data_IF_060814471273
#
_entry.id   IF_060814471273
#
_cell.length_a   1.000
_cell.length_b   1.000
_cell.length_c   1.000
_cell.angle_alpha   90.00
_cell.angle_beta   90.00
_cell.angle_gamma   90.00
#
_symmetry.space_group_name_H-M   'P 1'
#
loop_
_entity.id
_entity.type
_entity.pdbx_description
1 polymer ?
#
# COMPACT_ATOMS: atom_id res chain seq x y z
N UNK A 1 -75.88 -40.83 30.32
CA UNK A 1 -75.55 -41.78 29.49
C UNK A 1 -75.54 -40.68 28.14
N UNK A 2 -76.40 -40.13 27.78
CA UNK A 2 -76.48 -38.90 26.71
C UNK A 2 -75.95 -37.66 26.74
N UNK A 3 -75.76 -37.07 27.50
CA UNK A 3 -74.39 -36.03 27.25
C UNK A 3 -73.10 -36.31 27.08
N UNK A 4 -72.53 -37.56 27.94
CA UNK A 4 -70.91 -37.76 28.04
C UNK A 4 -71.09 -38.22 26.37
N UNK A 5 -71.98 -38.70 25.12
CA UNK A 5 -71.74 -39.22 24.05
C UNK A 5 -71.43 -37.91 23.52
N UNK A 6 -72.25 -36.81 23.50
CA UNK A 6 -72.79 -35.66 22.64
C UNK A 6 -71.25 -34.63 23.14
N UNK A 7 -70.52 -35.16 24.01
CA UNK A 7 -69.47 -34.29 24.64
C UNK A 7 -68.29 -34.80 23.82
N UNK A 8 -67.74 -36.15 23.73
CA UNK A 8 -67.17 -37.26 22.94
C UNK A 8 -67.30 -36.96 21.48
N UNK A 9 -68.31 -36.77 20.81
CA UNK A 9 -68.57 -36.32 19.86
C UNK A 9 -68.29 -34.89 19.06
N UNK A 10 -68.39 -34.13 19.92
CA UNK A 10 -67.96 -32.67 19.93
C UNK A 10 -66.33 -32.72 19.77
N UNK A 11 -65.53 -33.20 20.65
CA UNK A 11 -64.12 -33.46 20.87
C UNK A 11 -63.54 -34.05 19.65
N UNK A 12 -63.81 -35.24 19.39
CA UNK A 12 -63.61 -36.07 18.11
C UNK A 12 -64.04 -34.72 16.72
N UNK A 13 -64.66 -33.85 16.46
CA UNK A 13 -65.26 -33.43 15.20
C UNK A 13 -64.01 -31.85 15.74
N UNK A 14 -64.09 -31.70 16.70
CA UNK A 14 -62.72 -30.77 16.68
C UNK A 14 -61.18 -30.99 16.31
N UNK A 15 -60.90 -32.35 16.79
CA UNK A 15 -59.86 -32.49 16.70
C UNK A 15 -59.77 -33.27 14.96
N UNK A 16 -60.90 -33.57 14.38
CA UNK A 16 -60.22 -33.44 12.71
C UNK A 16 -60.47 -32.57 12.32
N UNK A 17 -61.08 -31.37 13.06
CA UNK A 17 -61.32 -29.84 11.96
C UNK A 17 -59.32 -29.38 12.56
N UNK A 18 -59.02 -29.32 13.37
CA UNK A 18 -57.64 -29.54 13.57
C UNK A 18 -56.07 -30.08 13.03
N UNK A 19 -56.68 -31.55 12.89
CA UNK A 19 -55.64 -31.90 11.70
C UNK A 19 -56.13 -31.95 9.94
N UNK A 20 -57.10 -31.69 9.41
CA UNK A 20 -58.01 -30.96 9.07
C UNK A 20 -57.23 -29.66 8.04
N UNK A 21 -57.18 -28.84 9.24
CA UNK A 21 -56.26 -27.54 9.78
C UNK A 21 -54.58 -27.65 9.05
N UNK A 22 -54.30 -28.68 9.94
CA UNK A 22 -52.59 -29.03 9.68
C UNK A 22 -52.65 -29.54 8.79
N UNK A 23 -53.66 -30.26 8.14
CA UNK A 23 -53.27 -30.64 6.77
C UNK A 23 -53.20 -30.05 5.57
N UNK A 24 -54.41 -29.27 5.48
CA UNK A 24 -54.22 -27.60 4.70
C UNK A 24 -52.96 -27.07 4.56
N UNK A 25 -52.60 -26.55 5.74
CA UNK A 25 -51.30 -25.82 6.27
C UNK A 25 -50.09 -26.51 5.48
N UNK A 26 -50.00 -27.68 5.68
CA UNK A 26 -48.73 -28.81 4.94
C UNK A 26 -48.96 -28.66 3.83
N UNK A 27 -49.99 -29.00 3.15
CA UNK A 27 -50.20 -28.56 1.79
C UNK A 27 -50.11 -27.50 1.24
N UNK A 28 -50.69 -26.77 1.56
CA UNK A 28 -50.38 -24.97 1.37
C UNK A 28 -48.75 -24.86 1.06
N UNK A 29 -48.25 -25.09 2.60
CA UNK A 29 -46.46 -25.11 2.00
C UNK A 29 -45.70 -25.87 1.05
N UNK A 30 -46.32 -26.97 0.76
CA UNK A 30 -45.82 -27.72 0.37
C UNK A 30 -46.18 -27.52 -1.03
N UNK A 31 -47.21 -26.91 -1.26
CA UNK A 31 -47.03 -26.44 -3.13
C UNK A 31 -46.99 -24.67 -3.50
N UNK A 32 -46.72 -24.47 -2.44
CA UNK A 32 -46.85 -22.22 -2.62
C UNK A 32 -44.99 -22.34 -2.82
N UNK A 33 -45.05 -21.72 -3.95
CA UNK A 33 -43.45 -21.40 -4.25
C UNK A 33 -43.05 -19.78 -3.49
N UNK A 34 -43.88 -19.23 -2.82
CA UNK A 34 -44.19 -18.04 -2.30
C UNK A 34 -44.77 -18.05 -0.87
N UNK A 35 -44.17 -17.87 0.13
CA UNK A 35 -44.75 -17.99 1.89
C UNK A 35 -44.31 -16.80 2.16
N UNK A 36 -45.15 -15.80 2.99
CA UNK A 36 -44.48 -14.58 3.58
C UNK A 36 -43.68 -13.53 2.98
N UNK A 37 -43.83 -13.27 1.75
CA UNK A 37 -43.20 -13.00 0.62
C UNK A 37 -41.55 -13.51 0.17
N UNK A 38 -41.58 -14.84 1.14
CA UNK A 38 -40.39 -15.66 0.96
C UNK A 38 -40.04 -16.49 -0.37
N UNK A 39 -39.47 -16.82 -1.44
CA UNK A 39 -39.70 -18.05 -2.38
C UNK A 39 -38.52 -19.17 -1.74
N UNK A 40 -39.40 -19.75 -1.42
CA UNK A 40 -39.68 -21.37 -0.77
C UNK A 40 -37.94 -21.57 -1.29
N UNK A 41 -37.95 -22.35 -2.97
CA UNK A 41 -37.20 -22.20 -3.16
C UNK A 41 -35.21 -21.74 -3.45
N UNK A 42 -35.53 -20.50 -3.65
CA UNK A 42 -34.54 -19.53 -3.83
C UNK A 42 -33.98 -20.03 -2.04
N UNK A 43 -34.90 -19.59 -1.11
CA UNK A 43 -34.51 -20.24 0.52
C UNK A 43 -33.65 -21.13 0.61
N UNK A 44 -34.37 -22.48 -0.18
CA UNK A 44 -33.72 -23.60 -0.03
C UNK A 44 -32.35 -23.73 -0.93
N UNK A 45 -32.51 -22.81 -2.16
CA UNK A 45 -31.25 -22.86 -2.97
C UNK A 45 -30.33 -22.22 -2.07
N UNK A 46 -30.10 -21.31 -1.23
CA UNK A 46 -29.02 -20.12 -0.40
C UNK A 46 -29.14 -20.71 0.67
N UNK A 47 -29.93 -21.89 1.25
CA UNK A 47 -28.69 -23.05 1.85
C UNK A 47 -27.87 -23.70 1.59
N UNK A 48 -28.73 -24.61 0.78
CA UNK A 48 -27.65 -25.68 0.12
C UNK A 48 -26.43 -25.31 -0.85
N UNK A 49 -26.62 -23.98 -1.13
CA UNK A 49 -25.75 -23.39 -1.98
C UNK A 49 -24.40 -22.99 -1.42
N UNK A 50 -23.13 -23.42 -1.86
CA UNK A 50 -21.51 -22.71 -1.21
C UNK A 50 -21.14 -21.80 -2.26
N UNK A 51 -20.42 -21.26 -2.06
CA UNK A 51 -19.34 -19.95 -2.94
C UNK A 51 -18.32 -19.90 -2.21
N UNK A 52 -17.25 -20.71 -3.24
CA UNK A 52 -15.98 -20.32 -2.96
C UNK A 52 -15.70 -19.23 -3.97
N UNK A 53 -14.21 -18.85 -2.90
CA UNK A 53 -13.99 -17.69 -3.85
C UNK A 53 -12.52 -18.35 -4.19
N UNK A 54 -12.39 -18.35 -5.40
CA UNK A 54 -11.22 -18.33 -5.93
C UNK A 54 -10.02 -17.23 -6.61
N UNK A 55 -9.74 -16.55 -5.42
CA UNK A 55 -8.68 -15.77 -5.43
C UNK A 55 -7.70 -15.14 -6.18
N UNK A 56 -7.68 -14.03 -7.22
CA UNK A 56 -6.41 -13.65 -8.15
C UNK A 56 -4.96 -13.23 -7.58
N UNK A 57 -4.20 -13.65 -8.21
CA UNK A 57 -3.05 -13.91 -7.62
C UNK A 57 -2.45 -12.29 -8.07
N UNK A 58 -2.07 -11.60 -6.95
CA UNK A 58 -1.47 -10.14 -7.40
C UNK A 58 -0.21 -10.22 -8.23
N UNK A 59 -0.04 -9.62 -9.27
CA UNK A 59 1.08 -9.09 -10.10
C UNK A 59 1.91 -8.94 -8.99
N UNK A 60 2.90 -9.36 -9.57
CA UNK A 60 4.68 -8.85 -9.52
C UNK A 60 5.00 -7.42 -9.77
N UNK A 61 5.52 -6.73 -8.85
CA UNK A 61 6.55 -5.70 -9.04
C UNK A 61 8.08 -6.00 -9.71
N UNK A 62 8.98 -5.90 -10.35
CA UNK A 62 10.01 -5.87 -11.36
C UNK A 62 10.99 -4.55 -11.39
N UNK A 63 12.32 -4.74 -11.50
CA UNK A 63 12.91 -3.58 -11.68
C UNK A 63 13.46 -3.88 -13.69
N UNK A 64 13.92 -2.95 -13.83
CA UNK A 64 14.51 -2.65 -15.35
C UNK A 64 15.33 -3.99 -15.75
N UNK A 65 15.93 -4.47 -14.97
CA UNK A 65 16.32 -5.79 -15.26
C UNK A 65 15.84 -7.30 -15.14
N UNK A 66 14.35 -7.28 -14.25
CA UNK A 66 13.59 -8.63 -13.94
C UNK A 66 13.78 -8.80 -12.89
N UNK A 67 14.18 -7.92 -11.73
CA UNK A 67 14.68 -8.58 -11.03
C UNK A 67 13.43 -8.65 -9.97
N UNK A 68 12.81 -9.21 -9.14
CA UNK A 68 11.85 -9.46 -8.17
C UNK A 68 11.67 -8.24 -7.04
N UNK A 69 10.77 -7.00 -7.27
CA UNK A 69 10.82 -6.07 -5.92
C UNK A 69 9.72 -6.30 -5.22
N UNK A 70 8.49 -7.12 -5.39
CA UNK A 70 7.18 -7.37 -4.98
C UNK A 70 6.47 -8.13 -5.39
N UNK A 71 6.27 -9.41 -4.48
CA UNK A 71 5.93 -10.41 -5.40
C UNK A 71 4.54 -11.36 -3.99
N UNK A 72 3.70 -12.65 -4.59
CA UNK A 72 3.13 -12.82 -3.35
C UNK A 72 3.65 -14.48 -3.16
N UNK A 73 3.54 -14.19 -1.92
CA UNK A 73 4.17 -15.61 -1.56
C UNK A 73 3.08 -16.70 -0.63
N UNK A 74 3.07 -17.49 -0.40
CA UNK A 74 2.51 -18.72 0.38
C UNK A 74 2.86 -18.24 1.78
N UNK A 75 1.54 -18.09 2.25
CA UNK A 75 1.66 -17.91 3.72
C UNK A 75 0.81 -18.63 4.43
N UNK A 76 0.72 -18.68 5.43
CA UNK A 76 0.22 -19.66 6.73
C UNK A 76 -0.03 -19.56 7.94
N UNK A 77 -1.77 -19.56 8.12
CA UNK A 77 -2.24 -19.43 9.65
C UNK A 77 -2.40 -20.74 9.93
N UNK A 78 -1.80 -20.68 11.58
CA UNK A 78 -1.83 -21.49 12.19
C UNK A 78 -3.33 -22.01 13.16
N UNK A 79 -3.96 -23.04 12.78
CA UNK A 79 -4.81 -23.18 13.43
C UNK A 79 -4.81 -24.33 14.83
N UNK A 80 -5.51 -24.34 16.17
CA UNK A 80 -5.45 -25.67 16.98
C UNK A 80 -7.00 -26.07 16.78
N UNK A 81 -7.45 -27.01 16.36
CA UNK A 81 -8.65 -27.53 17.01
C UNK A 81 -8.49 -27.89 17.90
N UNK A 82 -9.52 -27.74 18.75
CA UNK A 82 -9.93 -28.15 20.13
C UNK A 82 -11.02 -28.80 20.19
N UNK A 83 -11.86 -29.14 19.61
CA UNK A 83 -13.50 -30.02 19.91
C UNK A 83 -12.45 -31.81 19.69
N UNK A 84 -13.01 -32.72 20.68
CA UNK A 84 -12.76 -33.87 20.64
C UNK A 84 -13.96 -34.58 19.55
N UNK A 85 -14.80 -33.59 18.92
CA UNK A 85 -15.78 -33.77 18.01
C UNK A 85 -15.35 -34.21 16.55
N UNK A 86 -14.22 -33.53 16.15
CA UNK A 86 -13.55 -33.98 14.96
C UNK A 86 -13.03 -35.25 15.03
N UNK A 87 -12.59 -35.63 15.94
CA UNK A 87 -11.59 -36.98 16.07
C UNK A 87 -12.39 -38.01 15.73
N UNK A 88 -12.16 -38.74 14.34
CA UNK A 88 -13.17 -39.55 13.85
C UNK A 88 -12.51 -41.04 14.28
N UNK A 89 -11.10 -41.15 14.68
CA UNK A 89 -10.40 -42.30 14.86
C UNK A 89 -9.55 -41.77 15.85
N UNK A 90 -9.61 -42.69 17.48
CA UNK A 90 -9.09 -42.48 18.18
C UNK A 90 -7.57 -42.67 18.44
N UNK A 91 -6.97 -43.53 17.18
CA UNK A 91 -5.63 -43.68 17.37
C UNK A 91 -4.93 -42.46 16.43
N UNK A 92 -5.36 -42.11 15.95
CA UNK A 92 -5.09 -40.30 15.12
C UNK A 92 -5.87 -39.62 15.52
N UNK A 93 -5.70 -38.62 16.97
CA UNK A 93 -6.71 -37.79 17.09
C UNK A 93 -6.46 -37.04 16.16
N UNK A 94 -7.72 -35.83 15.87
CA UNK A 94 -7.92 -34.58 14.75
C UNK A 94 -8.20 -33.31 15.74
N UNK A 95 -7.57 -33.44 17.25
CA UNK A 95 -7.36 -32.69 18.40
C UNK A 95 -6.63 -32.20 18.83
N UNK A 96 -6.29 -30.98 20.09
CA UNK A 96 -5.31 -30.92 20.96
C UNK A 96 -5.81 -32.22 21.84
N UNK A 97 -4.80 -32.97 22.19
CA UNK A 97 -4.99 -34.13 22.86
C UNK A 97 -4.41 -33.48 24.53
N UNK A 98 -2.90 -33.00 24.25
CA UNK A 98 -2.11 -32.50 25.97
C UNK A 98 -1.61 -31.22 25.19
N UNK A 99 -2.62 -30.57 25.98
CA UNK A 99 -1.84 -28.61 26.00
C UNK A 99 -0.83 -28.90 26.38
N UNK A 100 -0.44 -29.03 27.53
CA UNK A 100 0.75 -29.01 27.92
C UNK A 100 2.20 -29.21 27.29
N UNK A 101 2.04 -30.64 26.41
CA UNK A 101 2.62 -31.01 25.38
C UNK A 101 3.06 -29.78 24.86
N UNK A 102 1.94 -30.13 24.10
CA UNK A 102 1.75 -28.44 22.81
C UNK A 102 2.13 -27.51 22.82
N UNK A 103 1.76 -27.42 24.56
CA UNK A 103 2.54 -25.30 24.77
C UNK A 103 4.00 -25.60 24.83
N UNK A 104 4.94 -27.02 25.20
CA UNK A 104 5.87 -26.96 25.36
C UNK A 104 6.66 -27.00 24.28
N UNK A 105 5.94 -27.43 23.05
CA UNK A 105 6.90 -27.78 21.88
C UNK A 105 6.29 -26.65 20.71
N UNK A 106 5.45 -26.22 20.57
CA UNK A 106 4.90 -25.00 20.18
C UNK A 106 5.65 -23.78 20.38
N UNK A 107 5.75 -23.20 21.52
CA UNK A 107 5.83 -21.69 22.09
C UNK A 107 6.83 -21.66 21.60
N UNK A 108 7.96 -22.11 21.60
CA UNK A 108 9.60 -21.77 21.41
C UNK A 108 9.78 -21.53 19.89
N UNK A 109 8.91 -22.76 19.03
CA UNK A 109 9.10 -22.74 17.31
C UNK A 109 8.31 -21.36 16.98
N UNK A 110 7.09 -20.80 17.76
CA UNK A 110 6.47 -19.99 17.27
C UNK A 110 6.96 -18.13 17.60
N UNK A 111 7.80 -18.54 18.74
CA UNK A 111 7.91 -17.68 19.76
C UNK A 111 7.15 -16.99 20.55
N UNK A 112 5.61 -17.57 20.84
CA UNK A 112 4.63 -17.07 21.64
C UNK A 112 4.93 -17.42 23.12
N UNK A 113 4.34 -16.40 23.61
CA UNK A 113 4.47 -16.50 25.19
C UNK A 113 3.47 -17.88 25.73
N UNK A 114 3.82 -18.85 26.35
CA UNK A 114 3.30 -20.22 26.87
C UNK A 114 2.52 -19.96 27.84
N UNK A 115 2.19 -19.02 28.40
CA UNK A 115 1.02 -18.39 28.82
C UNK A 115 -0.55 -17.87 28.19
N UNK A 116 -0.18 -17.14 27.03
CA UNK A 116 -0.86 -16.86 25.96
C UNK A 116 -1.44 -18.30 25.13
N UNK A 117 -0.35 -19.14 25.13
CA UNK A 117 -0.49 -20.11 23.84
C UNK A 117 -1.47 -20.76 24.77
N UNK A 118 -0.77 -21.67 25.67
CA UNK A 118 -2.00 -22.23 27.03
C UNK A 118 -3.49 -21.33 26.81
N UNK A 119 -3.47 -20.08 27.42
CA UNK A 119 -4.67 -19.96 27.45
C UNK A 119 -5.81 -19.88 25.85
N UNK A 120 -5.00 -19.62 25.01
CA UNK A 120 -5.59 -19.79 23.74
C UNK A 120 -5.96 -21.82 23.52
N UNK A 121 -5.36 -22.09 23.56
CA UNK A 121 -5.70 -23.99 23.87
C UNK A 121 -6.81 -24.65 24.69
N UNK A 122 -6.86 -23.95 25.49
CA UNK A 122 -8.13 -24.17 26.90
C UNK A 122 -9.32 -23.56 26.74
N UNK A 123 -9.50 -22.39 25.43
CA UNK A 123 -10.90 -21.80 24.88
C UNK A 123 -11.32 -23.01 24.48
N UNK A 124 -12.98 -22.94 25.26
CA UNK A 124 -14.22 -23.39 24.94
C UNK A 124 -14.73 -23.41 23.70
N UNK A 125 -13.77 -23.64 22.44
CA UNK A 125 -14.50 -23.49 20.92
C UNK A 125 -13.96 -24.42 20.37
N UNK A 126 -14.54 -24.88 18.41
CA UNK A 126 -14.64 -25.51 18.03
C UNK A 126 -12.62 -25.50 17.73
N UNK A 127 -11.96 -24.49 17.13
CA UNK A 127 -11.04 -24.38 16.71
C UNK A 127 -10.43 -22.45 17.17
N UNK A 128 -9.31 -22.80 17.39
CA UNK A 128 -8.73 -20.96 17.75
C UNK A 128 -7.40 -20.89 16.41
N UNK A 129 -7.29 -19.92 16.17
CA UNK A 129 -6.16 -19.08 15.59
C UNK A 129 -5.23 -18.76 16.49
N UNK A 130 -4.06 -19.60 16.33
CA UNK A 130 -2.79 -19.11 16.92
C UNK A 130 -1.95 -17.66 16.67
N UNK A 131 -2.78 -16.40 16.79
CA UNK A 131 -2.22 -15.68 16.04
C UNK A 131 -1.32 -14.37 17.25
N UNK A 132 -0.71 -13.18 17.19
CA UNK A 132 -0.67 -12.63 15.70
C UNK A 132 0.79 -13.82 15.14
N UNK A 133 1.40 -14.57 16.01
CA UNK A 133 2.79 -15.10 16.20
C UNK A 133 2.64 -16.10 14.93
N UNK A 134 1.54 -16.98 15.04
CA UNK A 134 1.13 -18.08 13.87
C UNK A 134 0.48 -17.71 12.65
N UNK A 135 -0.06 -16.38 12.49
CA UNK A 135 -0.27 -15.91 11.12
C UNK A 135 0.59 -15.41 10.31
N UNK A 136 0.20 -15.91 8.95
CA UNK A 136 1.10 -15.32 7.91
C UNK A 136 2.65 -15.77 7.90
N UNK A 137 2.68 -17.44 8.78
CA UNK A 137 4.15 -17.89 8.86
C UNK A 137 4.48 -18.35 7.12
N UNK A 138 5.94 -18.51 6.67
CA UNK A 138 6.22 -18.84 5.66
C UNK A 138 6.48 -20.14 5.72
N UNK A 139 7.06 -21.49 4.17
CA UNK A 139 6.82 -22.59 4.59
C UNK A 139 7.74 -23.01 5.37
N UNK A 140 9.06 -22.61 5.32
CA UNK A 140 10.28 -23.20 6.40
C UNK A 140 9.64 -23.41 8.02
N UNK A 141 8.73 -22.33 8.79
CA UNK A 141 8.48 -22.02 9.60
C UNK A 141 7.20 -23.12 9.96
N UNK A 142 6.59 -23.48 8.98
CA UNK A 142 5.07 -24.21 8.42
C UNK A 142 6.19 -25.60 9.05
N UNK A 143 7.06 -26.38 8.07
CA UNK A 143 7.66 -27.30 7.92
C UNK A 143 8.44 -28.04 9.58
N UNK A 144 8.69 -26.94 10.26
CA UNK A 144 8.98 -26.80 11.39
C UNK A 144 7.96 -27.18 12.56
N UNK A 145 7.16 -26.58 12.31
CA UNK A 145 5.91 -27.09 13.06
C UNK A 145 5.20 -28.26 12.74
N UNK A 146 5.22 -28.78 11.28
CA UNK A 146 4.76 -29.89 10.92
C UNK A 146 5.89 -31.51 11.70
N UNK A 147 6.98 -31.06 11.73
CA UNK A 147 7.70 -31.85 12.16
C UNK A 147 7.58 -32.54 13.69
N UNK A 148 6.95 -31.66 14.21
CA UNK A 148 6.42 -31.50 16.05
C UNK A 148 5.34 -32.81 16.10
N UNK A 149 4.56 -32.79 14.86
CA UNK A 149 3.74 -33.65 14.82
C UNK A 149 2.56 -34.25 16.09
N UNK A 150 2.42 -32.68 15.91
CA UNK A 150 1.06 -32.25 17.08
C UNK A 150 -0.35 -32.36 16.72
N UNK A 151 -0.86 -33.17 17.42
CA UNK A 151 -2.64 -33.76 17.43
C UNK A 151 -3.27 -32.12 17.19
N UNK A 152 -4.03 -31.91 16.20
CA UNK A 152 -5.04 -31.01 16.46
C UNK A 152 -4.21 -29.81 15.76
N UNK A 153 -3.16 -29.64 15.23
CA UNK A 153 -2.44 -28.15 14.79
C UNK A 153 -2.60 -28.50 13.20
N UNK A 154 -2.70 -27.58 12.94
CA UNK A 154 -3.28 -27.39 11.13
C UNK A 154 -3.32 -26.45 10.71
N UNK A 155 -3.01 -25.86 9.53
CA UNK A 155 -2.61 -24.82 8.68
C UNK A 155 -3.15 -24.08 7.71
N UNK A 156 -3.96 -22.87 7.66
CA UNK A 156 -4.98 -22.29 6.77
C UNK A 156 -3.95 -21.92 5.79
N UNK A 157 -3.60 -22.64 4.48
CA UNK A 157 -3.01 -21.72 3.53
C UNK A 157 -3.98 -20.35 3.24
N UNK A 158 -2.76 -19.22 3.23
CA UNK A 158 -2.58 -17.66 2.08
C UNK A 158 -1.67 -17.23 1.59
N UNK A 159 -2.21 -16.03 0.94
CA UNK A 159 -1.10 -15.33 0.08
C UNK A 159 -1.00 -14.04 1.26
N UNK A 160 0.71 -13.74 0.76
CA UNK A 160 0.87 -12.42 1.77
C UNK A 160 1.89 -12.05 0.62
N UNK A 161 1.96 -10.05 0.53
CA UNK A 161 2.90 -9.79 -0.21
C UNK A 161 4.16 -10.02 0.56
N UNK A 162 5.25 -9.75 -0.34
CA UNK A 162 6.55 -10.25 -0.05
C UNK A 162 7.79 -8.90 -0.74
N UNK A 163 8.51 -8.56 -0.33
CA UNK A 163 9.41 -7.67 -0.70
C UNK A 163 11.07 -8.33 -0.33
N UNK A 164 11.36 -8.89 -1.57
CA UNK A 164 12.89 -9.63 -0.90
C UNK A 164 13.87 -8.59 -0.46
N UNK A 165 13.60 -7.50 -0.60
CA UNK A 165 14.93 -6.41 0.04
C UNK A 165 14.94 -5.23 0.92
N UNK A 166 13.27 -5.33 1.66
CA UNK A 166 12.78 -5.05 2.96
C UNK A 166 12.35 -3.14 2.39
N UNK A 167 13.44 -2.75 2.99
CA UNK A 167 13.39 -1.20 2.94
C UNK A 167 13.75 -0.62 1.45
N UNK A 168 14.34 -1.63 0.43
CA UNK A 168 14.40 -0.82 -0.83
C UNK A 168 13.60 0.23 -1.57
N UNK A 169 13.85 0.91 -1.90
CA UNK A 169 13.36 2.00 -2.48
C UNK A 169 11.63 2.21 -2.08
N UNK A 170 11.64 2.19 -0.84
CA UNK A 170 10.26 1.87 0.36
C UNK A 170 8.88 2.65 -0.63
N UNK A 171 9.51 4.11 -0.59
CA UNK A 171 8.27 5.31 -0.80
C UNK A 171 7.78 4.99 -2.93
N UNK A 172 8.48 4.51 -3.28
CA UNK A 172 8.57 4.18 -4.55
C UNK A 172 7.28 2.73 -4.84
N UNK A 173 8.09 1.55 -4.09
CA UNK A 173 7.51 0.45 -4.40
C UNK A 173 6.60 0.57 -3.47
N UNK A 174 6.33 1.15 -2.36
CA UNK A 174 5.49 1.35 -1.07
C UNK A 174 5.07 0.31 -0.80
N UNK A 175 3.99 -0.22 0.01
CA UNK A 175 3.57 -1.25 0.14
C UNK A 175 1.80 -2.03 0.16
N UNK A 176 2.05 -3.44 0.32
CA UNK A 176 0.46 -3.90 0.07
C UNK A 176 -0.53 -4.52 1.34
N UNK A 177 -1.31 -4.44 1.94
CA UNK A 177 -1.26 -5.54 2.81
C UNK A 177 -3.16 -5.91 3.02
N UNK A 178 -3.46 -7.10 3.69
CA UNK A 178 -4.69 -7.40 3.38
C UNK A 178 -5.66 -6.58 4.22
N UNK A 179 -6.96 -6.37 3.79
CA UNK A 179 -7.62 -6.13 4.56
C UNK A 179 -8.82 -6.47 5.12
N UNK A 180 -10.07 -6.47 5.57
CA UNK A 180 -11.23 -6.94 6.09
C UNK A 180 -11.46 -8.67 5.74
N UNK A 181 -11.60 -8.01 4.31
CA UNK A 181 -12.35 -9.03 3.36
C UNK A 181 -10.95 -10.33 3.07
N UNK A 182 -9.63 -10.12 3.32
CA UNK A 182 -8.39 -10.98 2.87
C UNK A 182 -8.11 -10.68 1.78
N UNK A 183 -8.32 -9.35 1.00
CA UNK A 183 -7.61 -8.87 -0.32
C UNK A 183 -6.70 -8.42 0.01
N UNK A 184 -5.70 -8.90 -1.21
CA UNK A 184 -4.36 -7.58 -0.61
C UNK A 184 -4.18 -6.61 -1.24
N UNK A 185 -4.20 -5.16 -1.06
CA UNK A 185 -4.90 -4.01 -1.32
C UNK A 185 -3.20 -3.03 -1.16
N UNK A 186 -2.77 -2.54 -2.34
CA UNK A 186 -1.71 -1.28 -2.18
C UNK A 186 -2.27 -0.32 -1.34
N UNK A 187 -1.45 -0.05 -0.68
CA UNK A 187 -1.69 1.50 0.42
C UNK A 187 -0.76 2.81 0.62
N UNK A 188 0.25 2.13 -0.26
CA UNK A 188 1.54 3.43 -1.06
C UNK A 188 2.39 3.04 -2.35
N UNK A 189 2.51 3.85 -2.34
CA UNK A 189 3.45 3.83 -3.51
C UNK A 189 2.92 3.17 -4.94
N UNK A 190 4.10 2.31 -5.31
CA UNK A 190 3.37 1.49 -6.75
C UNK A 190 2.45 0.27 -6.71
N UNK A 191 2.64 0.08 -5.67
CA UNK A 191 1.27 -0.84 -5.00
C UNK A 191 -0.18 -0.24 -4.75
N UNK A 192 -0.37 1.24 -4.57
CA UNK A 192 -1.40 1.67 -4.53
C UNK A 192 -1.86 2.35 -6.13
N UNK A 193 -0.60 3.06 -5.91
CA UNK A 193 -0.81 3.38 -8.10
C UNK A 193 -1.50 2.87 -8.63
N UNK A 194 -1.10 1.55 -8.90
CA UNK A 194 -1.54 0.35 -9.95
C UNK A 194 -1.89 -0.74 -9.27
N UNK A 195 -3.02 -0.26 -8.13
CA UNK A 195 -3.55 -1.65 -7.02
C UNK A 195 -4.84 -2.01 -8.29
N UNK A 196 -5.17 -1.32 -8.87
CA UNK A 196 -6.14 -2.48 -10.20
C UNK A 196 -5.80 -3.18 -10.63
N UNK A 197 -4.74 -2.95 -11.53
CA UNK A 197 -3.98 -3.75 -12.27
C UNK A 197 -2.88 -4.67 -11.57
N UNK A 198 -3.01 -4.37 -10.31
CA UNK A 198 -2.07 -5.88 -9.54
C UNK A 198 -3.22 -6.58 -9.24
N UNK A 199 -4.23 -6.25 -8.45
CA UNK A 199 -5.00 -6.75 -7.91
C UNK A 199 -5.58 -7.91 -8.46
N UNK A 200 -6.26 -8.05 -9.94
CA UNK A 200 -6.59 -8.79 -11.01
C UNK A 200 -7.76 -9.13 -10.94
N UNK A 201 -8.83 -10.01 -10.68
CA UNK A 201 -9.95 -10.37 -10.48
C UNK A 201 -10.47 -11.57 -10.09
N UNK A 202 -10.71 -12.02 -9.17
CA UNK A 202 -11.69 -13.08 -8.46
C UNK A 202 -12.33 -13.50 -9.26
N UNK A 203 -12.03 -15.19 -9.02
CA UNK A 203 -13.38 -15.92 -9.47
C UNK A 203 -13.63 -16.66 -8.52
N UNK A 204 -15.24 -17.69 -8.92
CA UNK A 204 -16.04 -18.22 -7.61
C UNK A 204 -15.69 -19.65 -8.27
N UNK A 205 -16.56 -20.28 -7.35
CA UNK A 205 -17.23 -21.63 -7.57
C UNK A 205 -17.95 -21.89 -6.63
N UNK A 206 -19.00 -22.29 -7.72
CA UNK A 206 -20.49 -22.04 -6.76
C UNK A 206 -21.15 -23.94 -6.95
N UNK A 207 -21.37 -24.28 -5.87
CA UNK A 207 -22.29 -25.25 -6.15
C UNK A 207 -22.53 -25.88 -4.82
N UNK A 208 -23.49 -26.80 -4.72
CA UNK A 208 -24.51 -27.31 -4.08
C UNK A 208 -23.79 -28.54 -2.99
N UNK A 209 -23.63 -28.40 -1.92
CA UNK A 209 -23.74 -28.75 -0.67
C UNK A 209 -24.54 -29.71 0.32
N UNK A 210 -24.54 -30.60 0.86
CA UNK A 210 -24.90 -31.68 1.98
C UNK A 210 -25.13 -30.98 3.40
N UNK A 211 -25.61 -31.22 4.14
CA UNK A 211 -25.64 -31.00 5.70
C UNK A 211 -24.78 -30.48 6.23
N UNK A 212 -22.79 -31.54 5.49
CA UNK A 212 -21.81 -31.63 6.28
C UNK A 212 -21.16 -30.44 5.43
N UNK A 213 -21.41 -29.79 4.60
CA UNK A 213 -20.80 -29.03 3.86
C UNK A 213 -20.51 -29.71 2.34
N UNK A 214 -20.36 -30.58 2.04
CA UNK A 214 -19.34 -31.55 0.92
C UNK A 214 -20.48 -31.42 0.01
N UNK A 215 -19.51 -30.99 -1.48
CA UNK A 215 -20.11 -31.06 -2.58
C UNK A 215 -21.03 -32.20 -2.66
N UNK A 216 -22.57 -32.30 -3.27
CA UNK A 216 -23.21 -33.34 -3.80
C UNK A 216 -22.84 -33.55 -5.13
N UNK A 217 -22.32 -34.78 -5.34
CA UNK A 217 -22.06 -35.12 -7.09
C UNK A 217 -23.08 -35.36 -7.86
N UNK A 218 -22.84 -34.46 -8.94
CA UNK A 218 -23.63 -34.59 -10.53
C UNK A 218 -24.75 -33.45 -10.32
N UNK A 219 -24.61 -32.22 -9.30
CA UNK A 219 -25.42 -31.25 -9.19
C UNK A 219 -24.37 -30.03 -10.14
N UNK A 220 -25.21 -29.33 -10.86
CA UNK A 220 -24.74 -28.13 -11.57
C UNK A 220 -23.81 -27.42 -10.48
N UNK A 221 -22.58 -26.96 -10.90
CA UNK A 221 -21.41 -25.99 -10.54
C UNK A 221 -21.28 -24.96 -11.64
N UNK A 222 -21.17 -23.72 -11.43
CA UNK A 222 -20.94 -22.69 -11.63
C UNK A 222 -19.44 -22.25 -11.05
N UNK A 223 -18.61 -21.63 -12.31
CA UNK A 223 -17.22 -21.56 -12.13
C UNK A 223 -17.27 -20.39 -13.00
N UNK A 224 -16.56 -18.84 -12.35
CA UNK A 224 -15.93 -18.53 -12.92
C UNK A 224 -14.49 -18.21 -12.60
N UNK A 225 -13.27 -18.52 -13.56
CA UNK A 225 -11.60 -18.45 -13.04
C UNK A 225 -11.56 -17.56 -12.82
N UNK A 226 -10.48 -17.04 -12.11
CA UNK A 226 -9.86 -15.53 -11.31
C UNK A 226 -8.66 -15.60 -12.64
N UNK A 227 -8.53 -13.75 -12.53
CA UNK A 227 -7.76 -13.34 -13.48
C UNK A 227 -6.53 -12.69 -13.10
N UNK A 228 -5.39 -13.39 -13.14
CA UNK A 228 -4.49 -12.60 -12.01
C UNK A 228 -4.36 -11.58 -12.68
N UNK A 229 -3.47 -10.47 -11.58
CA UNK A 229 -3.29 -9.11 -11.88
C UNK A 229 -1.53 -8.95 -12.80
N UNK A 230 -1.66 -7.76 -13.09
CA UNK A 230 -0.78 -7.52 -14.50
C UNK A 230 0.56 -7.20 -13.56
N UNK A 231 1.85 -7.95 -14.08
CA UNK A 231 2.89 -7.72 -13.78
C UNK A 231 3.36 -6.30 -13.99
N UNK A 232 4.36 -5.25 -13.28
CA UNK A 232 4.55 -3.90 -13.18
C UNK A 232 6.05 -4.47 -13.25
N UNK A 233 6.59 -3.44 -14.42
CA UNK A 233 7.92 -3.19 -14.99
C UNK A 233 8.48 -1.70 -14.25
N UNK A 234 9.35 -1.96 -13.58
CA UNK A 234 9.15 -0.06 -12.82
C UNK A 234 11.01 0.42 -13.89
N UNK A 235 11.29 1.33 -14.21
CA UNK A 235 12.69 2.14 -14.46
C UNK A 235 13.53 1.96 -13.66
N UNK A 236 13.78 1.65 -11.94
CA UNK A 236 14.13 1.27 -11.42
C UNK A 236 15.20 0.43 -11.70
N UNK A 237 16.55 0.80 -11.78
CA UNK A 237 17.78 -0.50 -11.41
C UNK A 237 18.07 -0.44 -9.82
N UNK A 238 18.37 -1.69 -9.98
CA UNK A 238 18.39 -2.35 -8.34
C UNK A 238 20.07 -1.68 -8.26
N UNK A 239 20.78 -2.16 -8.95
CA UNK A 239 22.34 -1.66 -8.56
C UNK A 239 22.39 -0.04 -8.70
N UNK A 240 21.95 0.67 -9.24
CA UNK A 240 21.39 2.18 -8.58
C UNK A 240 21.09 2.36 -7.24
N UNK A 241 19.72 1.96 -7.37
CA UNK A 241 19.31 2.11 -6.22
C UNK A 241 19.73 1.49 -4.81
N UNK A 242 20.57 0.41 -5.08
CA UNK A 242 21.21 0.15 -3.60
C UNK A 242 22.78 0.87 -3.42
N UNK A 243 23.37 1.64 -4.45
CA UNK A 243 24.07 2.52 -4.09
C UNK A 243 23.55 3.79 -3.80
N UNK A 244 22.04 4.24 -3.95
CA UNK A 244 21.68 5.29 -2.98
C UNK A 244 21.70 5.31 -1.39
N UNK A 245 20.67 4.25 -1.65
CA UNK A 245 20.35 3.34 0.17
C UNK A 245 21.44 3.60 0.53
N UNK A 246 23.05 3.12 0.25
CA UNK A 246 24.37 3.30 1.08
C UNK A 246 24.38 4.85 1.07
N UNK A 247 24.24 5.54 0.02
CA UNK A 247 24.63 7.12 0.11
C UNK A 247 23.69 8.03 1.10
N UNK A 248 22.28 7.96 0.95
CA UNK A 248 21.60 8.12 2.12
C UNK A 248 21.93 8.30 3.67
N UNK A 249 22.34 6.49 3.81
CA UNK A 249 22.59 6.28 4.99
C UNK A 249 23.55 6.66 5.78
N UNK A 250 24.47 6.54 4.47
CA UNK A 250 26.11 7.50 5.15
C UNK A 250 25.82 8.98 5.57
N UNK A 251 24.97 9.80 4.28
CA UNK A 251 24.44 11.18 4.67
C UNK A 251 23.66 11.22 6.04
N UNK A 252 23.10 10.46 6.64
CA UNK A 252 22.16 10.40 7.93
C UNK A 252 23.23 10.34 8.91
N UNK A 253 24.31 9.37 8.83
CA UNK A 253 25.05 8.89 9.81
C UNK A 253 26.15 10.34 9.91
N UNK A 254 26.66 10.76 9.07
CA UNK A 254 27.70 12.06 9.35
C UNK A 254 26.70 12.79 9.63
N UNK A 255 25.64 13.68 8.76
CA UNK A 255 24.93 15.20 8.80
C UNK A 255 23.76 15.19 9.80
N UNK A 256 23.03 13.86 10.60
CA UNK A 256 22.54 13.85 11.57
C UNK A 256 21.08 14.57 10.82
N UNK A 257 20.81 14.42 9.37
CA UNK A 257 19.79 15.15 9.05
C UNK A 257 18.60 14.51 8.99
N UNK A 258 17.46 15.70 8.99
CA UNK A 258 15.96 15.48 9.66
C UNK A 258 14.88 14.57 8.58
N UNK A 259 15.51 15.25 7.47
CA UNK A 259 15.32 13.86 6.32
C UNK A 259 16.12 14.18 4.79
N UNK A 260 16.54 12.69 4.37
CA UNK A 260 17.20 13.24 3.18
C UNK A 260 16.41 12.06 2.04
N UNK A 261 16.81 13.14 0.52
CA UNK A 261 16.31 12.02 -0.88
C UNK A 261 17.25 12.55 -1.28
N UNK A 262 17.84 11.27 -2.18
CA UNK A 262 18.28 11.18 -3.25
C UNK A 262 17.61 10.68 -4.38
N UNK A 263 18.00 10.73 -5.81
CA UNK A 263 17.10 10.48 -6.60
C UNK A 263 18.08 10.54 -8.06
N UNK A 264 17.95 9.74 -8.47
CA UNK A 264 18.43 10.23 -10.59
C UNK A 264 17.36 9.16 -10.96
N UNK A 265 17.45 10.41 -11.96
CA UNK A 265 16.92 10.38 -13.10
C UNK A 265 17.56 10.32 -14.84
N UNK A 266 17.01 9.51 -15.49
CA UNK A 266 18.04 9.58 -17.62
C UNK A 266 17.03 10.78 -17.64
N UNK A 267 18.84 11.82 -18.24
CA UNK A 267 18.64 12.85 -18.49
C UNK A 267 17.55 12.89 -19.99
N UNK A 268 17.79 12.13 -20.38
CA UNK A 268 17.10 12.23 -21.81
C UNK A 268 15.90 12.03 -22.00
N UNK A 269 15.20 10.88 -20.54
CA UNK A 269 13.99 9.99 -21.12
C UNK A 269 13.43 10.60 -19.83
N UNK A 270 13.44 11.17 -18.46
CA UNK A 270 12.96 11.50 -17.26
C UNK A 270 12.64 10.47 -16.52
N UNK A 271 13.31 9.27 -16.73
CA UNK A 271 12.57 8.08 -16.38
C UNK A 271 14.00 7.52 -15.34
N UNK A 272 13.05 7.48 -14.10
CA UNK A 272 13.69 7.69 -12.69
C UNK A 272 14.41 6.41 -12.48
N UNK A 273 15.19 6.10 -12.59
CA UNK A 273 16.39 5.00 -12.36
C UNK A 273 16.85 4.47 -11.04
N UNK A 274 16.55 5.38 -10.05
CA UNK A 274 16.71 5.51 -8.87
C UNK A 274 16.28 6.44 -7.96
N UNK A 275 15.65 6.29 -6.40
CA UNK A 275 15.62 6.86 -5.54
C UNK A 275 15.32 6.40 -3.98
N UNK A 276 16.28 7.25 -2.94
CA UNK A 276 16.19 6.65 -2.15
C UNK A 276 16.24 7.79 -0.84
N UNK A 277 15.51 8.08 0.09
CA UNK A 277 14.98 8.41 1.00
C UNK A 277 14.92 7.73 2.64
N UNK A 278 15.19 8.86 3.51
CA UNK A 278 14.86 8.81 4.75
C UNK A 278 14.65 10.01 5.66
N UNK A 279 13.19 8.95 6.09
CA UNK A 279 13.38 8.21 6.83
C UNK A 279 12.68 7.28 5.69
N UNK A 280 13.39 5.96 6.06
CA UNK A 280 12.52 4.84 5.21
C UNK A 280 11.91 3.73 6.19
N UNK A 281 11.66 2.68 5.81
CA UNK A 281 10.36 1.92 6.13
C UNK A 281 10.82 0.35 5.62
N UNK A 282 10.77 -0.97 6.12
CA UNK A 282 11.02 -1.83 5.66
C UNK A 282 9.09 -2.34 5.38
N UNK A 283 8.97 -2.61 3.87
CA UNK A 283 7.60 -2.63 3.74
C UNK A 283 7.21 -4.36 4.35
N UNK A 284 7.60 -5.20 4.37
CA UNK A 284 7.45 -6.10 5.67
C UNK A 284 7.18 -6.16 6.66
N UNK A 285 7.54 -5.56 7.43
CA UNK A 285 7.32 -5.18 8.63
C UNK A 285 6.75 -4.00 8.92
N UNK A 286 6.11 -3.11 8.11
CA UNK A 286 5.08 -1.94 8.30
C UNK A 286 5.67 -1.19 9.50
N UNK A 287 6.92 -0.95 9.48
CA UNK A 287 7.58 -0.20 10.63
C UNK A 287 7.87 1.28 10.48
N UNK A 288 6.67 2.06 9.98
CA UNK A 288 6.32 3.26 8.92
C UNK A 288 6.50 4.66 10.06
N UNK A 289 6.78 5.33 10.34
CA UNK A 289 7.20 6.38 10.86
C UNK A 289 6.56 7.78 10.15
N UNK A 290 7.15 7.86 8.71
CA UNK A 290 6.61 8.78 8.20
C UNK A 290 5.50 8.47 6.50
N UNK A 291 4.65 8.81 6.83
CA UNK A 291 3.68 8.40 5.60
C UNK A 291 3.87 9.51 4.27
N UNK A 292 4.27 10.80 4.34
CA UNK A 292 4.52 11.26 3.52
C UNK A 292 5.98 10.98 2.47
N UNK A 293 6.35 10.14 1.44
CA UNK A 293 6.92 10.30 0.10
C UNK A 293 7.56 11.45 0.32
N UNK A 294 9.22 11.95 0.84
CA UNK A 294 9.81 13.01 0.44
C UNK A 294 9.82 13.19 -0.76
N UNK A 295 9.97 12.52 -1.94
CA UNK A 295 9.98 13.08 -3.34
C UNK A 295 9.46 13.87 -4.25
N UNK A 296 7.78 13.44 -3.75
CA UNK A 296 6.91 14.07 -4.69
C UNK A 296 6.08 14.92 -3.32
N UNK A 297 5.79 14.87 -2.25
CA UNK A 297 5.05 15.17 -1.14
C UNK A 297 5.92 16.89 0.16
N UNK A 298 7.28 16.64 -0.27
CA UNK A 298 7.85 17.66 0.45
C UNK A 298 8.24 18.84 -0.39
N UNK A 299 7.62 19.84 0.17
CA UNK A 299 8.00 21.62 -0.48
C UNK A 299 9.13 22.13 0.40
N UNK A 300 10.32 22.30 -0.27
CA UNK A 300 11.74 23.28 0.40
C UNK A 300 11.67 24.69 -0.57
N UNK A 301 12.03 25.69 -0.21
CA UNK A 301 13.04 26.64 -0.87
C UNK A 301 13.83 26.09 -1.56
N UNK A 302 14.18 25.91 -2.81
CA UNK A 302 14.86 25.05 -4.06
C UNK A 302 16.56 25.98 -3.93
N UNK A 303 16.44 26.75 -3.27
CA UNK A 303 17.93 27.76 -3.10
C UNK A 303 18.39 28.22 -4.39
N UNK A 304 19.84 28.13 -4.41
CA UNK A 304 21.01 28.31 -5.36
C UNK A 304 20.49 27.69 -6.96
N UNK A 305 20.31 26.64 -6.38
CA UNK A 305 19.79 25.55 -7.73
C UNK A 305 18.84 26.31 -9.05
N UNK A 306 17.87 27.63 -8.23
CA UNK A 306 17.38 27.95 -9.01
C UNK A 306 17.91 29.15 -10.02
N UNK A 307 19.28 29.47 -9.86
CA UNK A 307 19.97 30.49 -10.18
C UNK A 307 19.75 29.67 -12.05
N UNK A 308 20.46 28.09 -11.89
CA UNK A 308 20.07 27.70 -13.47
C UNK A 308 19.53 28.12 -14.11
N UNK A 309 18.12 28.03 -13.69
CA UNK A 309 16.71 28.83 -14.28
C UNK A 309 16.79 30.07 -14.58
N UNK A 310 17.09 31.10 -13.91
CA UNK A 310 17.24 32.24 -14.27
C UNK A 310 18.13 33.01 -15.20
N UNK A 311 19.42 32.16 -14.50
CA UNK A 311 20.93 32.51 -16.05
C UNK A 311 20.15 32.19 -17.26
N UNK A 312 19.45 30.46 -17.24
CA UNK A 312 19.20 29.82 -18.68
C UNK A 312 17.96 31.04 -19.43
N UNK A 313 17.29 31.72 -18.64
CA UNK A 313 15.73 32.66 -19.02
C UNK A 313 16.36 33.78 -20.05
N UNK A 314 18.08 34.27 -19.37
CA UNK A 314 18.25 35.39 -19.41
C UNK A 314 19.32 35.12 -21.05
N UNK A 315 19.54 33.81 -21.31
CA UNK A 315 20.32 33.15 -22.24
C UNK A 315 19.46 33.21 -23.27
N UNK A 316 18.11 32.57 -23.06
CA UNK A 316 17.04 32.36 -23.98
C UNK A 316 16.80 34.11 -24.76
N UNK A 317 16.31 34.84 -23.44
CA UNK A 317 15.92 35.91 -24.22
C UNK A 317 17.13 36.48 -25.16
N UNK A 318 18.36 36.27 -25.32
CA UNK A 318 19.35 36.93 -25.49
C UNK A 318 19.52 38.41 -25.46
N UNK A 319 19.29 38.29 -23.72
CA UNK A 319 19.32 39.49 -23.06
C UNK A 319 20.68 39.34 -21.70
N UNK A 320 21.54 37.88 -22.12
CA UNK A 320 22.69 37.67 -20.97
C UNK A 320 24.20 38.10 -22.10
N UNK A 321 25.04 38.58 -21.49
CA UNK A 321 26.07 38.67 -21.56
C UNK A 321 27.50 38.13 -20.68
N UNK A 322 27.89 37.37 -20.40
CA UNK A 322 29.09 36.57 -19.37
C UNK A 322 29.96 37.40 -19.00
N UNK A 323 30.70 38.22 -19.94
CA UNK A 323 31.58 39.22 -19.76
C UNK A 323 31.34 40.96 -18.85
N UNK A 324 29.72 41.18 -19.31
CA UNK A 324 29.17 42.21 -18.86
C UNK A 324 29.48 42.56 -17.04
N UNK A 325 29.65 43.54 -16.65
CA UNK A 325 30.51 43.55 -15.29
C UNK A 325 28.53 44.27 -14.31
N UNK A 326 29.07 43.75 -13.37
CA UNK A 326 28.20 44.35 -12.35
C UNK A 326 28.72 44.31 -11.08
N UNK A 327 28.47 45.20 -9.67
CA UNK A 327 29.07 45.39 -8.04
C UNK A 327 28.31 44.42 -7.53
N UNK A 328 29.28 43.11 -7.18
CA UNK A 328 28.84 41.95 -6.54
C UNK A 328 28.35 42.33 -4.75
N UNK A 329 28.54 41.70 -3.84
CA UNK A 329 28.25 41.75 -2.42
C UNK A 329 26.73 42.55 -2.05
N UNK A 330 26.22 43.22 -2.37
CA UNK A 330 25.02 43.88 -1.76
C UNK A 330 23.94 44.44 -3.05
N UNK A 331 23.10 44.30 -3.18
CA UNK A 331 22.10 45.08 -3.66
C UNK A 331 20.50 45.19 -2.90
N UNK A 332 20.01 46.56 -3.14
CA UNK A 332 18.40 47.12 -2.47
C UNK A 332 17.24 46.79 -3.38
N UNK A 333 16.79 46.15 -3.01
CA UNK A 333 15.05 46.10 -4.15
C UNK A 333 13.94 46.04 -2.90
N UNK A 334 13.13 47.11 -3.37
CA UNK A 334 11.52 47.30 -2.83
C UNK A 334 12.07 47.40 -1.19
N UNK A 335 13.05 48.24 -0.43
CA UNK A 335 13.66 48.32 0.56
C UNK A 335 14.50 47.70 0.78
N UNK A 336 14.10 46.19 0.59
CA UNK A 336 15.36 44.98 0.65
C UNK A 336 16.50 44.75 0.86
N UNK A 337 17.55 44.93 1.56
CA UNK A 337 19.06 44.36 1.37
C UNK A 337 19.06 42.88 0.82
N UNK A 338 19.41 42.47 -0.41
CA UNK A 338 20.24 41.51 -1.11
C UNK A 338 21.28 41.27 -0.92
N UNK A 339 21.98 39.78 -0.24
CA UNK A 339 23.08 40.04 -0.20
C UNK A 339 24.16 38.65 -0.68
N UNK A 340 25.49 38.56 -1.21
CA UNK A 340 25.84 37.84 -1.77
C UNK A 340 26.56 36.71 -0.56
N UNK A 341 26.65 35.67 -0.41
CA UNK A 341 27.53 34.93 1.14
C UNK A 341 28.57 35.70 1.15
N UNK A 342 29.28 36.29 -0.03
CA UNK A 342 30.41 37.38 0.47
C UNK A 342 29.84 38.63 0.26
N UNK A 343 29.44 38.90 1.68
CA UNK A 343 29.02 40.23 1.98
C UNK A 343 29.88 41.81 1.78
N UNK A 344 30.86 41.61 1.49
CA UNK A 344 32.01 42.54 1.06
C UNK A 344 31.67 42.72 -0.41
N UNK A 345 31.42 41.16 -0.82
CA UNK A 345 31.60 41.57 -2.43
C UNK A 345 33.09 40.67 -3.17
N UNK A 346 32.99 40.82 -4.27
CA UNK A 346 34.02 40.16 -5.30
C UNK A 346 34.57 41.78 -5.69
N UNK A 347 34.01 42.57 -5.84
CA UNK A 347 34.46 44.05 -6.40
C UNK A 347 33.28 44.26 -8.15
N UNK A 348 34.11 44.82 -9.05
CA UNK A 348 32.68 44.67 -9.57
C UNK A 348 33.42 43.24 -10.92
N UNK A 349 32.56 41.76 -10.67
CA UNK A 349 32.93 40.91 -11.67
C UNK A 349 31.94 40.84 -12.67
N UNK A 350 32.63 39.99 -13.75
CA UNK A 350 31.32 39.16 -14.79
C UNK A 350 30.10 38.56 -14.30
N UNK A 351 28.96 38.37 -14.99
CA UNK A 351 28.16 37.55 -15.10
C UNK A 351 28.85 35.80 -14.73
N UNK A 352 29.61 35.79 -15.63
CA UNK A 352 30.01 34.18 -15.22
C UNK A 352 31.00 34.29 -14.26
N UNK A 353 31.83 35.01 -14.17
CA UNK A 353 32.25 34.85 -12.49
C UNK A 353 30.96 34.88 -11.32
N UNK A 354 29.91 36.08 -11.48
CA UNK A 354 29.08 35.50 -10.71
C UNK A 354 28.52 34.34 -10.62
N UNK A 355 28.01 34.04 -11.61
CA UNK A 355 27.20 32.52 -11.55
C UNK A 355 28.45 31.54 -10.70
N UNK A 356 28.97 31.71 -11.14
CA UNK A 356 30.95 30.43 -10.39
C UNK A 356 30.54 31.21 -8.70
N UNK A 357 30.63 31.88 -8.81
CA UNK A 357 30.15 32.20 -6.77
C UNK A 357 28.90 31.99 -6.60
N UNK A 358 28.13 31.60 -6.96
CA UNK A 358 26.75 31.68 -6.95
C UNK A 358 26.27 32.94 -6.42
N UNK A 359 26.45 33.95 -7.26
CA UNK A 359 25.77 34.94 -6.71
C UNK A 359 24.53 35.44 -6.26
N UNK A 360 23.93 35.72 -5.31
CA UNK A 360 22.45 35.90 -5.52
C UNK A 360 21.82 37.73 -5.70
N UNK A 361 23.44 38.78 -5.71
CA UNK A 361 23.44 39.76 -6.67
C UNK A 361 23.02 39.93 -8.13
N UNK A 362 23.90 38.82 -8.70
CA UNK A 362 23.88 38.46 -10.33
C UNK A 362 22.47 38.09 -10.84
N UNK A 363 21.79 37.42 -9.90
CA UNK A 363 20.35 36.45 -10.25
C UNK A 363 19.46 37.43 -10.14
N UNK A 364 19.36 38.17 -9.26
CA UNK A 364 18.53 39.34 -9.11
C UNK A 364 18.61 40.50 -10.17
N UNK A 365 19.83 40.67 -10.57
CA UNK A 365 19.86 41.75 -11.79
C UNK A 365 19.19 41.20 -12.49
N UNK A 366 19.72 39.70 -13.40
CA UNK A 366 19.10 39.02 -14.47
C UNK A 366 17.63 38.81 -14.02
N UNK A 367 17.18 38.68 -13.11
CA UNK A 367 15.64 38.28 -13.33
C UNK A 367 14.74 39.88 -12.97
N UNK A 368 15.75 41.24 -12.76
CA UNK A 368 14.93 42.41 -13.27
C UNK A 368 15.04 42.45 -14.66
N UNK A 369 16.31 42.20 -15.12
CA UNK A 369 16.39 42.46 -16.70
C UNK A 369 15.35 41.78 -17.43
N UNK A 370 15.21 40.63 -17.52
CA UNK A 370 14.18 39.72 -18.32
C UNK A 370 12.41 40.20 -17.84
N UNK A 371 12.22 40.68 -16.54
CA UNK A 371 10.93 40.73 -15.90
C UNK A 371 9.95 39.68 -15.21
N UNK A 372 9.64 40.06 -14.10
CA UNK A 372 8.44 39.57 -13.41
C UNK A 372 7.77 38.24 -14.45
N UNK A 373 6.70 38.71 -15.07
CA UNK A 373 5.85 37.65 -15.97
C UNK A 373 6.65 37.06 -17.01
N UNK A 374 8.21 37.25 -17.51
CA UNK A 374 8.75 36.52 -18.15
C UNK A 374 9.42 35.25 -17.28
N UNK A 375 9.86 35.78 -15.97
CA UNK A 375 10.66 34.62 -15.64
C UNK A 375 9.86 34.02 -15.21
N UNK A 376 8.54 34.40 -14.60
CA UNK A 376 7.01 33.11 -14.11
C UNK A 376 6.72 32.64 -15.23
N UNK A 377 6.69 32.68 -16.50
CA UNK A 377 6.57 32.07 -18.15
C UNK A 377 7.60 30.88 -17.36
N UNK A 378 9.11 31.10 -17.75
CA UNK A 378 10.49 30.25 -18.13
C UNK A 378 9.43 29.18 -16.88
N UNK A 379 9.76 29.29 -15.16
CA UNK A 379 9.10 28.62 -14.49
C UNK A 379 8.32 27.51 -14.53
N UNK A 380 7.00 28.21 -15.13
CA UNK A 380 6.18 27.32 -15.54
C UNK A 380 6.16 26.78 -16.60
N UNK A 381 6.94 26.53 -17.65
CA UNK A 381 7.06 26.15 -18.89
C UNK A 381 8.14 25.01 -18.28
N UNK A 382 9.26 24.90 -17.63
CA UNK A 382 10.19 24.18 -16.88
C UNK A 382 9.03 23.37 -16.01
N UNK A 383 7.91 23.59 -15.69
CA UNK A 383 6.88 22.89 -14.83
C UNK A 383 6.78 23.68 -13.33
N UNK A 384 7.21 24.32 -12.50
CA UNK A 384 7.81 25.00 -11.77
C UNK A 384 6.12 25.33 -10.78
N UNK A 385 5.43 24.71 -10.06
CA UNK A 385 4.08 25.38 -9.11
C UNK A 385 3.41 23.96 -9.94
N UNK A 386 3.95 22.92 -10.60
CA UNK A 386 2.63 22.26 -11.41
C UNK A 386 2.99 20.90 -10.87
N UNK A 387 1.93 20.01 -10.84
CA UNK A 387 2.50 18.41 -10.73
C UNK A 387 3.21 17.99 -12.08
N UNK A 388 4.23 16.80 -11.93
CA UNK A 388 5.03 16.08 -12.84
C UNK A 388 3.94 15.33 -13.49
N UNK A 389 3.18 14.68 -12.65
CA UNK A 389 2.32 13.51 -13.32
C UNK A 389 3.03 12.05 -12.83
N UNK A 390 4.40 12.27 -12.29
CA UNK A 390 4.65 11.13 -11.82
C UNK A 390 3.53 9.86 -11.26
N UNK A 391 3.63 8.90 -11.50
CA UNK A 391 2.73 7.60 -11.32
C UNK A 391 3.22 7.23 -9.34
N UNK A 392 2.62 7.94 -8.90
CA UNK A 392 2.67 8.10 -7.17
C UNK A 392 1.69 9.20 -6.85
N UNK A 393 0.59 8.84 -5.80
CA UNK A 393 -0.28 9.76 -4.90
C UNK A 393 0.36 10.63 -4.42
N UNK A 394 -0.33 11.68 -4.25
CA UNK A 394 -0.42 12.90 -3.05
C UNK A 394 0.45 13.72 -3.79
N UNK A 395 1.14 14.04 -4.69
CA UNK A 395 2.07 14.71 -5.40
C UNK A 395 1.69 15.93 -4.99
N UNK A 396 2.53 17.17 -4.63
CA UNK A 396 2.38 18.42 -4.47
C UNK A 396 2.88 19.30 -5.48
N UNK A 397 1.95 20.52 -5.60
CA UNK A 397 2.41 21.28 -6.73
C UNK A 397 3.37 22.24 -6.18
N UNK A 398 3.90 22.74 -5.06
CA UNK A 398 4.68 23.47 -4.38
C UNK A 398 3.36 24.82 -4.58
N UNK A 399 4.72 25.72 -4.18
CA UNK A 399 4.11 27.60 -4.94
C UNK A 399 5.12 28.14 -5.41
N UNK A 400 5.03 28.71 -6.53
CA UNK A 400 5.68 29.44 -7.14
C UNK A 400 5.11 30.80 -7.68
N UNK A 401 5.02 31.92 -6.86
CA UNK A 401 4.65 33.06 -7.21
C UNK A 401 5.10 34.21 -6.56
N UNK A 402 5.02 35.36 -7.40
CA UNK A 402 5.64 36.72 -6.95
C UNK A 402 5.06 37.70 -7.49
N UNK A 403 4.71 38.51 -6.86
CA UNK A 403 4.22 40.27 -7.07
C UNK A 403 5.14 41.17 -7.33
N UNK A 404 5.74 41.22 -5.94
CA UNK A 404 6.72 42.21 -5.79
C UNK A 404 8.11 42.11 -6.63
N UNK A 405 8.65 43.48 -6.92
CA UNK A 405 10.31 43.10 -7.46
C UNK A 405 11.43 42.49 -6.32
N UNK A 406 10.88 42.46 -5.03
CA UNK A 406 11.69 42.02 -3.75
C UNK A 406 11.46 40.37 -3.88
N UNK A 407 9.91 40.19 -4.30
CA UNK A 407 9.79 38.52 -4.30
C UNK A 407 10.83 37.73 -5.60
N UNK A 408 10.27 38.78 -6.64
CA UNK A 408 10.83 38.10 -7.93
C UNK A 408 12.15 38.17 -7.82
N UNK A 409 13.15 38.87 -6.94
CA UNK A 409 14.76 38.86 -6.81
C UNK A 409 14.76 37.66 -6.09
N UNK A 410 14.20 37.51 -4.56
CA UNK A 410 14.45 36.33 -3.96
C UNK A 410 14.10 35.30 -4.75
N UNK A 411 13.09 35.13 -5.55
CA UNK A 411 12.88 33.62 -6.58
C UNK A 411 13.66 33.61 -7.44
N UNK A 412 14.22 34.32 -8.14
CA UNK A 412 15.64 34.20 -8.35
C UNK A 412 16.75 33.25 -8.19
N UNK A 413 16.75 33.16 -7.17
CA UNK A 413 17.90 32.39 -6.30
C UNK A 413 17.33 31.31 -5.23
N UNK A 414 16.38 31.46 -5.39
CA UNK A 414 15.26 29.86 -4.93
C UNK A 414 14.76 30.08 -3.54
N UNK A 415 14.52 31.22 -2.88
CA UNK A 415 13.83 32.00 -1.82
C UNK A 415 11.73 32.65 -2.00
N UNK A 416 11.57 32.25 -0.85
CA UNK A 416 10.15 32.59 -1.31
C UNK A 416 9.22 31.92 -2.24
N UNK A 417 9.93 30.76 -2.89
CA UNK A 417 9.09 29.61 -3.67
C UNK A 417 9.18 28.90 -2.95
N UNK A 418 8.16 27.25 -3.22
CA UNK A 418 8.50 26.52 -2.94
C UNK A 418 8.64 25.45 -3.85
N UNK A 419 9.18 24.30 -3.93
CA UNK A 419 9.02 23.19 -4.86
C UNK A 419 9.40 21.91 -4.83
N UNK A 420 8.70 20.71 -5.10
CA UNK A 420 9.07 19.91 -4.70
C UNK A 420 10.37 18.58 -5.40
N UNK A 421 11.77 17.86 -4.77
CA UNK A 421 12.28 16.98 -4.95
C UNK A 421 11.90 16.83 -6.73
N UNK A 422 11.11 16.43 -6.87
CA UNK A 422 10.62 16.20 -8.60
C UNK A 422 10.66 16.89 -9.37
N UNK A 423 9.84 18.01 -9.20
CA UNK A 423 9.77 18.85 -9.72
C UNK A 423 10.92 19.68 -10.28
N UNK A 424 12.31 19.90 -9.16
CA UNK A 424 13.17 20.19 -9.58
C UNK A 424 14.95 19.25 -10.65
N UNK A 425 14.40 17.79 -10.13
CA UNK A 425 14.89 16.89 -11.48
C UNK A 425 14.17 17.33 -12.47
N UNK A 426 12.81 17.55 -12.81
CA UNK A 426 12.52 17.58 -13.91
C UNK A 426 12.49 18.56 -14.68
N UNK A 427 12.42 19.83 -14.35
CA UNK A 427 13.44 21.01 -15.00
C UNK A 427 14.48 20.78 -15.27
#
# INVERSE_FOLDING_TARGET
MNNAIKENKIIIIVIVLLFGLIIGKLIYVSVSVNIDGMNLHEFALSRTTKTETIYASRGSIYDCLGEVLAENVNSYTVIAYLSDTRTTNEKNPEHVVDVNDTVTKLSPVLGMDEKRLKSLLEMDVYQVELGPEGRGIGELLKEKIEELDLPGIDFVKESKRYYPYGSFASYIIGYAKKNSDGDIVGEMGIESFYDEELSGEDGYLKYQKDAYGYQIANTPTQEKKSKNGYNIKLTIDSNIQMYLENAVNDLVREYKSEWVTVTIADAKTGAIVGSASNPTFDANKLNITNYNNPLVQYTYEPGSTMKIFSFMSNIEEGKYNGDDKYPSGTIEVDNYRIRDWNTTGWGNITYDVGFTYSSNVAATLLAQQIGKEKLLDYYSALGFGKKTDIELYGELEGKVHFMYESELAAASYGQGITVTPIQLIQA
#
